data_IF_289270012935
#
_entry.id   IF_289270012935
#
_cell.length_a   1.000
_cell.length_b   1.000
_cell.length_c   1.000
_cell.angle_alpha   90.00
_cell.angle_beta   90.00
_cell.angle_gamma   90.00
#
_symmetry.space_group_name_H-M   'P 1'
#
loop_
_entity.id
_entity.type
_entity.pdbx_description
1 polymer ?
#
# COMPACT_ATOMS: atom_id res chain seq x y z
N UNK A 1 60.14 11.88 9.05
CA UNK A 1 59.56 12.27 7.56
C UNK A 1 58.66 11.09 7.38
N UNK A 2 58.25 9.68 7.76
CA UNK A 2 57.68 8.86 7.22
C UNK A 2 55.99 8.38 8.04
N UNK A 3 56.52 9.05 8.90
CA UNK A 3 55.54 8.46 10.09
C UNK A 3 54.12 9.76 9.80
N UNK A 4 54.26 10.86 9.07
CA UNK A 4 52.96 11.74 8.74
C UNK A 4 52.53 11.29 7.38
N UNK A 5 53.24 10.67 6.87
CA UNK A 5 52.16 10.34 5.48
C UNK A 5 51.16 9.21 5.84
N UNK A 6 51.33 8.60 6.66
CA UNK A 6 50.31 7.46 7.29
C UNK A 6 49.46 8.36 8.13
N UNK A 7 49.61 8.82 8.64
CA UNK A 7 48.38 9.80 8.75
C UNK A 7 47.50 10.73 7.83
N UNK A 8 47.93 11.16 6.88
CA UNK A 8 47.29 11.85 6.01
C UNK A 8 46.74 10.49 5.37
N UNK A 9 47.06 9.30 4.60
CA UNK A 9 46.41 8.88 4.44
C UNK A 9 45.13 7.87 4.53
N UNK A 10 45.00 7.48 6.68
CA UNK A 10 44.01 7.53 6.86
C UNK A 10 42.73 8.53 6.63
N UNK A 11 42.93 9.80 6.96
CA UNK A 11 42.58 11.19 6.55
C UNK A 11 41.43 10.75 5.38
N UNK A 12 41.93 10.61 4.50
CA UNK A 12 41.61 10.32 3.23
C UNK A 12 40.51 9.50 3.03
N UNK A 13 40.40 8.09 3.73
CA UNK A 13 39.73 7.17 3.75
C UNK A 13 38.23 7.38 4.31
N UNK A 14 38.67 8.32 5.72
CA UNK A 14 36.65 8.21 5.81
C UNK A 14 36.34 9.54 5.58
N UNK A 15 36.54 10.61 4.34
CA UNK A 15 36.09 10.97 3.42
C UNK A 15 35.33 10.65 2.59
N UNK A 16 35.49 9.49 1.77
CA UNK A 16 34.75 8.43 0.31
C UNK A 16 33.24 7.49 0.68
N UNK A 17 32.92 7.90 2.12
CA UNK A 17 32.14 6.87 2.13
C UNK A 17 30.41 8.17 2.43
N UNK A 18 29.74 8.76 1.73
CA UNK A 18 28.67 9.92 2.06
C UNK A 18 28.26 10.38 0.49
N UNK A 19 27.59 9.87 -0.13
CA UNK A 19 27.09 10.12 -1.61
C UNK A 19 25.56 9.39 -2.06
N UNK A 20 25.60 7.81 -1.57
CA UNK A 20 24.42 7.31 -2.21
C UNK A 20 23.17 7.10 -1.05
N UNK A 21 23.67 7.16 0.37
CA UNK A 21 21.95 6.85 1.23
C UNK A 21 21.15 7.94 0.96
N UNK A 22 21.24 8.71 0.52
CA UNK A 22 19.36 9.98 0.50
C UNK A 22 18.89 9.17 -0.41
N UNK A 23 19.07 8.27 -1.69
CA UNK A 23 17.99 7.87 -2.56
C UNK A 23 17.40 6.53 -2.02
N UNK A 24 17.84 5.76 -1.14
CA UNK A 24 17.28 4.42 -0.48
C UNK A 24 16.51 5.08 1.00
N UNK A 25 17.06 5.51 1.70
CA UNK A 25 16.06 6.57 2.71
C UNK A 25 14.75 6.98 2.38
N UNK A 26 15.03 7.63 1.40
CA UNK A 26 13.67 8.24 0.45
C UNK A 26 12.31 7.20 0.22
N UNK A 27 13.17 6.30 -0.45
CA UNK A 27 12.28 5.62 -0.59
C UNK A 27 11.47 4.36 -0.08
N UNK A 28 12.61 3.81 1.35
CA UNK A 28 11.91 2.89 2.41
C UNK A 28 10.95 3.66 2.89
N UNK A 29 11.40 4.92 3.67
CA UNK A 29 10.36 6.12 4.25
C UNK A 29 8.75 6.06 3.29
N UNK A 30 9.14 6.18 1.77
CA UNK A 30 7.60 5.76 1.78
C UNK A 30 6.62 4.77 1.43
N UNK A 31 8.07 3.70 1.66
CA UNK A 31 7.54 2.17 1.49
C UNK A 31 6.75 1.93 2.76
N UNK A 32 7.05 2.79 3.83
CA UNK A 32 6.62 2.44 5.17
C UNK A 32 5.09 3.23 5.39
N UNK A 33 5.43 4.59 5.14
CA UNK A 33 4.36 5.31 4.50
C UNK A 33 3.40 4.52 4.13
N UNK A 34 3.52 4.50 2.94
CA UNK A 34 2.24 3.49 2.09
C UNK A 34 1.50 2.05 2.84
N UNK A 35 2.47 1.62 3.63
CA UNK A 35 2.16 0.29 4.39
C UNK A 35 0.75 0.26 5.08
N UNK A 36 -0.11 1.41 5.63
CA UNK A 36 -1.29 1.67 6.27
C UNK A 36 -2.08 2.18 5.24
N UNK A 37 -2.03 2.55 4.25
CA UNK A 37 -3.16 2.42 3.42
C UNK A 37 -3.48 1.47 2.09
N UNK A 38 -2.50 0.46 2.11
CA UNK A 38 -3.02 -0.61 1.34
C UNK A 38 -3.18 -1.56 2.41
N UNK A 39 -2.72 -1.76 3.91
CA UNK A 39 -3.22 -2.75 4.62
C UNK A 39 -5.25 -2.41 4.84
N UNK A 40 -5.60 -0.92 5.24
CA UNK A 40 -6.82 -0.48 5.27
C UNK A 40 -7.91 -0.87 3.68
N UNK A 41 -7.21 -0.55 2.35
CA UNK A 41 -7.49 -1.05 1.58
C UNK A 41 -8.11 -2.70 1.37
N UNK A 42 -6.79 -3.07 1.61
CA UNK A 42 -6.93 -4.65 1.59
C UNK A 42 -8.03 -5.24 2.67
N UNK A 43 -8.11 -4.76 3.31
CA UNK A 43 -8.91 -4.98 4.85
C UNK A 43 -10.64 -4.40 4.23
N UNK A 44 -10.44 -3.35 4.03
CA UNK A 44 -12.22 -3.22 3.05
C UNK A 44 -12.73 -3.83 1.87
N UNK A 45 -11.45 -4.33 0.99
CA UNK A 45 -11.84 -4.90 -0.31
C UNK A 45 -12.59 -6.36 0.30
N UNK A 46 -11.80 -6.97 1.70
CA UNK A 46 -12.16 -8.53 2.14
C UNK A 46 -13.44 -8.38 2.48
N UNK A 47 -13.89 -7.07 3.44
CA UNK A 47 -15.20 -6.88 4.01
C UNK A 47 -16.23 -6.66 3.07
N UNK A 48 -16.02 -5.65 1.84
CA UNK A 48 -16.80 -5.55 0.35
C UNK A 48 -17.18 -7.34 0.17
N UNK A 49 -16.14 -7.92 -0.74
CA UNK A 49 -16.37 -8.87 -1.20
C UNK A 49 -16.72 -10.05 -0.25
N UNK A 50 -16.77 -10.36 1.32
CA UNK A 50 -17.67 -11.03 2.16
C UNK A 50 -18.92 -10.75 1.98
N UNK A 51 -19.13 -9.28 2.26
CA UNK A 51 -20.75 -9.03 2.63
C UNK A 51 -21.43 -8.86 1.08
N UNK A 52 -20.90 -8.62 -0.34
CA UNK A 52 -21.40 -9.33 -1.54
C UNK A 52 -21.82 -10.62 -1.42
N UNK A 53 -20.81 -11.42 -1.25
CA UNK A 53 -21.30 -12.69 -1.27
C UNK A 53 -22.10 -13.33 -0.46
N UNK A 54 -22.05 -12.77 0.39
CA UNK A 54 -23.54 -13.17 1.95
C UNK A 54 -24.43 -12.74 0.87
N UNK A 55 -24.72 -11.51 0.48
CA UNK A 55 -26.11 -11.24 -0.04
C UNK A 55 -26.38 -11.87 -0.93
N UNK A 56 -25.61 -12.07 -1.99
CA UNK A 56 -25.64 -13.31 -3.23
C UNK A 56 -25.99 -14.45 -2.37
N UNK A 57 -25.86 -15.34 -1.01
CA UNK A 57 -25.99 -16.59 -1.28
C UNK A 57 -27.71 -17.00 -0.57
N UNK A 58 -27.88 -15.03 0.24
CA UNK A 58 -29.49 -14.95 0.79
C UNK A 58 -30.17 -14.49 -0.12
N UNK A 59 -29.87 -13.73 -1.29
CA UNK A 59 -30.89 -13.18 -2.18
C UNK A 59 -30.73 -13.97 -3.47
N UNK A 60 -29.89 -14.84 -4.21
CA UNK A 60 -29.54 -15.37 -5.16
C UNK A 60 -29.47 -14.35 -6.34
N UNK A 61 -29.26 -13.14 -6.14
CA UNK A 61 -28.19 -11.56 -6.75
C UNK A 61 -27.37 -10.97 -5.94
N UNK A 62 -26.59 -10.37 -6.85
CA UNK A 62 -25.65 -9.17 -6.29
C UNK A 62 -26.18 -8.30 -6.13
N UNK A 63 -25.98 -7.35 -4.81
CA UNK A 63 -26.81 -6.05 -4.86
C UNK A 63 -26.51 -4.93 -5.87
N UNK A 64 -27.24 -4.22 -6.09
CA UNK A 64 -27.60 -3.03 -7.46
C UNK A 64 -26.03 -2.24 -7.13
N UNK A 65 -25.63 -1.67 -6.05
CA UNK A 65 -25.09 -1.09 -5.03
C UNK A 65 -24.28 -1.54 -4.04
N UNK A 66 -22.75 -1.42 -3.99
CA UNK A 66 -22.13 -1.26 -2.21
C UNK A 66 -22.56 -0.57 -1.19
N UNK A 67 -23.70 0.58 -1.13
CA UNK A 67 -24.44 1.14 -0.63
C UNK A 67 -25.64 0.53 0.22
N UNK A 68 -26.42 -0.37 -0.71
CA UNK A 68 -27.28 -1.28 -0.20
C UNK A 68 -26.69 -2.64 1.09
N UNK A 69 -25.20 -2.19 1.33
CA UNK A 69 -24.62 -3.58 2.20
C UNK A 69 -24.36 -2.44 3.30
N UNK A 70 -24.38 -1.52 3.52
CA UNK A 70 -24.23 -0.64 5.05
C UNK A 70 -23.06 -0.94 5.56
N UNK A 71 -21.91 -1.02 4.83
CA UNK A 71 -20.52 -1.04 5.23
C UNK A 71 -19.97 0.10 6.22
N UNK A 72 -19.19 -0.18 7.35
CA UNK A 72 -18.60 0.93 7.65
C UNK A 72 -16.64 0.73 7.35
N UNK A 73 -16.66 1.09 6.07
CA UNK A 73 -14.90 1.31 5.77
C UNK A 73 -14.17 2.27 6.07
N UNK A 74 -12.98 1.85 5.76
CA UNK A 74 -11.85 2.83 6.29
C UNK A 74 -11.71 4.20 5.01
N UNK A 75 -11.83 3.44 3.84
CA UNK A 75 -12.04 4.27 2.66
C UNK A 75 -13.14 4.68 1.79
N UNK A 76 -13.52 5.84 1.26
CA UNK A 76 -14.77 5.88 0.58
C UNK A 76 -15.45 5.22 -0.56
N UNK A 77 -16.56 4.68 -0.14
CA UNK A 77 -17.09 4.14 -0.96
C UNK A 77 -16.68 4.49 -2.48
N UNK A 78 -16.94 4.94 -2.92
CA UNK A 78 -16.43 5.75 -4.40
C UNK A 78 -14.91 5.85 -4.60
N UNK A 79 -14.28 4.90 -4.26
CA UNK A 79 -12.74 4.50 -3.93
C UNK A 79 -12.30 3.04 -4.64
N UNK A 80 -13.93 2.43 -4.84
CA UNK A 80 -14.14 0.98 -4.95
C UNK A 80 -14.95 1.04 -6.30
N UNK A 81 -14.29 0.14 -7.42
CA UNK A 81 -14.89 -0.11 -8.52
C UNK A 81 -15.78 -1.42 -8.35
N UNK A 82 -17.01 -1.54 -8.27
CA UNK A 82 -17.59 -2.77 -8.57
C UNK A 82 -18.44 -3.60 -10.00
N UNK A 83 -18.51 -4.26 -9.99
CA UNK A 83 -19.29 -4.96 -11.05
C UNK A 83 -20.11 -6.00 -10.82
N UNK A 84 -20.93 -5.29 -10.72
CA UNK A 84 -22.80 -6.06 -10.31
C UNK A 84 -22.84 -7.49 -11.01
N UNK A 85 -22.61 -7.44 -12.33
CA UNK A 85 -22.91 -8.64 -13.12
C UNK A 85 -21.57 -9.68 -12.65
N UNK A 86 -20.79 -9.72 -11.82
CA UNK A 86 -19.58 -10.93 -11.34
C UNK A 86 -19.24 -11.01 -9.85
N UNK A 87 -20.49 -9.75 -9.13
CA UNK A 87 -19.94 -9.46 -8.05
C UNK A 87 -19.12 -9.07 -7.70
N UNK A 88 -17.90 -8.68 -8.50
CA UNK A 88 -16.60 -8.33 -8.25
C UNK A 88 -16.23 -6.80 -7.62
N UNK A 89 -15.18 -6.46 -7.13
CA UNK A 89 -14.42 -5.56 -6.34
C UNK A 89 -13.53 -4.99 -6.18
N UNK A 90 -12.76 -3.64 -6.69
CA UNK A 90 -11.55 -3.80 -6.74
C UNK A 90 -11.19 -2.64 -6.22
N UNK A 91 -10.03 -1.79 -6.03
CA UNK A 91 -9.68 -0.17 -5.70
C UNK A 91 -9.19 0.13 -6.65
N UNK A 92 -9.31 1.55 -6.86
CA UNK A 92 -8.74 2.29 -8.27
C UNK A 92 -7.62 2.52 -7.94
N UNK A 93 -6.81 2.88 -7.04
CA UNK A 93 -5.61 3.10 -6.55
C UNK A 93 -4.77 1.62 -6.45
N UNK A 94 -5.31 0.52 -6.29
CA UNK A 94 -4.76 -0.83 -6.11
C UNK A 94 -5.10 -1.68 -6.66
N UNK A 95 -5.31 -1.82 -8.22
CA UNK A 95 -5.77 -2.25 -9.10
C UNK A 95 -5.37 -4.51 -9.24
N UNK A 96 -4.08 -4.65 -8.33
CA UNK A 96 -3.33 -5.56 -8.36
C UNK A 96 -4.16 -6.32 -7.03
N UNK A 97 -4.94 -6.01 -6.08
CA UNK A 97 -5.71 -6.58 -4.87
C UNK A 97 -6.98 -6.99 -5.17
#
# INVERSE_FOLDING_TARGET
MKKIFFAVLILLILSAGCSDTKKETVETAKTILSLPDKAAVTADLVQIRNSVNFFYAQKGFFPEDLGVLNLNLNNPESDFIYDQSKGSVKHKDYPQI
#
